data_IF_351341613374
#
_entry.id   IF_351341613374
#
_cell.length_a   1.000
_cell.length_b   1.000
_cell.length_c   1.000
_cell.angle_alpha   90.00
_cell.angle_beta   90.00
_cell.angle_gamma   90.00
#
_symmetry.space_group_name_H-M   'P 1'
#
loop_
_entity.id
_entity.type
_entity.pdbx_description
1 polymer ?
#
# COMPACT_ATOMS: atom_id res chain seq x y z
N UNK A 1 -74.30 -18.64 -30.04
CA UNK A 1 -73.42 -18.80 -28.81
C UNK A 1 -72.11 -18.39 -28.96
N UNK A 2 -71.81 -17.07 -28.60
CA UNK A 2 -70.55 -16.75 -28.56
C UNK A 2 -69.56 -17.44 -27.56
N UNK A 3 -68.26 -18.14 -27.97
CA UNK A 3 -67.60 -18.39 -27.19
C UNK A 3 -67.09 -17.48 -25.92
N UNK A 4 -67.09 -17.55 -24.99
CA UNK A 4 -66.17 -16.64 -24.08
C UNK A 4 -65.40 -17.32 -24.22
N UNK A 5 -64.28 -16.72 -24.43
CA UNK A 5 -62.78 -17.15 -24.55
C UNK A 5 -62.28 -17.07 -23.04
N UNK A 6 -62.30 -17.47 -22.16
CA UNK A 6 -61.52 -17.05 -20.97
C UNK A 6 -60.00 -16.84 -21.47
N UNK A 7 -60.34 -15.05 -20.77
CA UNK A 7 -58.72 -14.69 -21.25
C UNK A 7 -57.76 -15.57 -19.75
N UNK A 8 -57.17 -16.55 -19.94
CA UNK A 8 -56.26 -16.82 -19.30
C UNK A 8 -55.37 -16.95 -19.73
N UNK A 9 -54.68 -15.65 -19.23
CA UNK A 9 -53.24 -15.05 -19.60
C UNK A 9 -52.44 -16.00 -19.37
N UNK A 10 -51.86 -16.18 -20.88
CA UNK A 10 -51.13 -17.23 -21.03
C UNK A 10 -49.55 -16.86 -20.77
N UNK A 11 -49.21 -17.21 -19.49
CA UNK A 11 -47.95 -17.04 -19.08
C UNK A 11 -46.93 -17.97 -19.26
N UNK A 12 -46.11 -17.99 -19.82
CA UNK A 12 -44.95 -19.71 -20.27
C UNK A 12 -44.69 -20.18 -18.92
N UNK A 13 -44.57 -21.37 -19.32
CA UNK A 13 -43.72 -22.02 -17.94
C UNK A 13 -42.73 -21.57 -17.49
N UNK A 14 -42.31 -21.30 -16.20
CA UNK A 14 -41.32 -20.20 -15.48
C UNK A 14 -39.97 -21.49 -15.82
N UNK A 15 -38.93 -20.28 -16.30
CA UNK A 15 -37.62 -21.17 -16.37
C UNK A 15 -36.62 -20.61 -15.65
N UNK A 16 -36.53 -21.83 -14.23
CA UNK A 16 -36.42 -21.53 -12.95
C UNK A 16 -34.45 -21.78 -13.53
N UNK A 17 -34.08 -21.90 -14.72
CA UNK A 17 -32.63 -22.33 -15.31
C UNK A 17 -31.90 -23.11 -14.02
N UNK A 18 -32.49 -23.82 -13.65
CA UNK A 18 -31.89 -25.51 -12.25
C UNK A 18 -32.05 -25.08 -11.27
N UNK A 19 -32.34 -23.98 -10.88
CA UNK A 19 -32.71 -22.90 -9.58
C UNK A 19 -33.71 -23.52 -8.64
N UNK A 20 -33.68 -24.01 -7.18
CA UNK A 20 -35.05 -24.27 -6.49
C UNK A 20 -35.58 -23.43 -5.60
N UNK A 21 -36.52 -23.91 -4.89
CA UNK A 21 -37.44 -22.59 -4.28
C UNK A 21 -37.98 -23.26 -3.43
N UNK A 22 -37.83 -22.81 -1.81
CA UNK A 22 -38.26 -22.82 -0.59
C UNK A 22 -39.33 -22.28 -0.51
N UNK A 23 -40.17 -22.57 -0.28
CA UNK A 23 -41.73 -21.81 0.22
C UNK A 23 -41.70 -21.24 2.09
N UNK A 24 -42.03 -20.87 2.40
CA UNK A 24 -41.70 -19.74 3.86
C UNK A 24 -42.76 -18.83 3.82
N UNK A 25 -43.01 -18.65 5.00
CA UNK A 25 -43.28 -17.47 6.04
C UNK A 25 -42.79 -16.87 7.24
N UNK A 26 -42.83 -15.34 7.06
CA UNK A 26 -42.41 -14.25 8.15
C UNK A 26 -42.82 -13.38 8.73
N UNK A 27 -42.89 -13.24 9.65
CA UNK A 27 -44.07 -12.08 10.05
C UNK A 27 -42.96 -10.53 11.03
N UNK A 28 -43.08 -9.87 10.49
CA UNK A 28 -42.13 -8.68 10.29
C UNK A 28 -42.91 -7.67 11.56
N UNK A 29 -42.16 -7.12 12.49
CA UNK A 29 -42.39 -5.85 12.88
C UNK A 29 -41.64 -4.66 11.92
N UNK A 30 -42.84 -3.55 11.98
CA UNK A 30 -42.44 -2.26 10.85
C UNK A 30 -41.80 -1.81 12.07
N UNK A 31 -40.55 -0.92 10.68
CA UNK A 31 -40.16 0.58 11.64
C UNK A 31 -40.87 1.53 12.08
N UNK A 32 -40.84 2.40 12.47
CA UNK A 32 -40.95 3.84 13.10
C UNK A 32 -41.88 4.53 11.39
N UNK A 33 -41.55 4.54 10.35
CA UNK A 33 -42.29 5.05 9.30
C UNK A 33 -43.14 4.03 8.82
N UNK A 34 -43.14 2.95 9.59
CA UNK A 34 -44.45 1.91 9.06
C UNK A 34 -43.73 1.15 7.27
N UNK A 35 -42.64 0.59 7.59
CA UNK A 35 -41.63 0.26 6.06
C UNK A 35 -41.20 -1.18 6.86
N UNK A 36 -40.97 -1.96 6.08
CA UNK A 36 -40.21 -3.05 5.98
C UNK A 36 -39.01 -3.45 5.63
N UNK A 37 -38.28 -1.97 4.97
CA UNK A 37 -36.95 -1.73 4.17
C UNK A 37 -37.07 -2.98 2.79
N UNK A 38 -37.74 -3.38 2.12
CA UNK A 38 -37.77 -3.86 0.78
C UNK A 38 -38.26 -2.86 -0.58
N UNK A 39 -37.62 -3.30 -1.46
CA UNK A 39 -38.31 -2.82 -2.89
C UNK A 39 -38.10 -3.89 -3.29
N UNK A 40 -39.62 -3.42 -4.66
CA UNK A 40 -40.52 -4.84 -5.10
C UNK A 40 -40.32 -5.01 -6.54
N UNK A 41 -40.18 -5.64 -7.31
CA UNK A 41 -39.74 -5.72 -8.46
C UNK A 41 -40.67 -7.05 -9.43
N UNK A 42 -40.96 -6.69 -10.28
CA UNK A 42 -41.73 -8.12 -11.22
C UNK A 42 -43.49 -7.67 -11.29
N UNK A 43 -44.41 -8.02 -11.26
CA UNK A 43 -45.64 -8.46 -11.13
C UNK A 43 -46.06 -8.19 -12.51
N UNK A 44 -47.49 -8.25 -12.67
CA UNK A 44 -48.30 -8.22 -13.26
C UNK A 44 -48.39 -6.65 -13.83
N UNK A 45 -48.85 -6.38 -15.29
CA UNK A 45 -49.24 -7.23 -16.43
C UNK A 45 -47.63 -8.47 -17.24
N UNK A 46 -46.87 -7.68 -17.08
CA UNK A 46 -45.11 -8.66 -17.59
C UNK A 46 -44.28 -9.32 -17.08
N UNK A 47 -44.74 -9.88 -15.65
CA UNK A 47 -44.16 -10.69 -14.87
C UNK A 47 -44.78 -11.54 -14.10
N UNK A 48 -44.88 -12.86 -14.07
CA UNK A 48 -46.00 -13.22 -13.36
C UNK A 48 -45.65 -13.80 -11.49
N UNK A 49 -44.61 -13.16 -10.98
CA UNK A 49 -44.07 -13.16 -9.76
C UNK A 49 -43.66 -12.01 -9.40
N UNK A 50 -43.42 -11.23 -8.13
CA UNK A 50 -43.52 -10.68 -7.83
C UNK A 50 -41.83 -11.01 -6.77
N UNK A 51 -41.00 -10.04 -6.49
CA UNK A 51 -39.62 -10.55 -6.00
C UNK A 51 -39.08 -9.05 -5.78
N UNK A 52 -38.41 -9.33 -4.34
CA UNK A 52 -37.40 -8.53 -3.81
C UNK A 52 -36.31 -7.86 -4.75
N UNK A 53 -36.15 -7.02 -5.10
CA UNK A 53 -34.81 -6.18 -5.58
C UNK A 53 -33.66 -5.62 -4.82
N UNK A 54 -34.78 -4.68 -3.55
CA UNK A 54 -33.12 -4.63 -2.32
C UNK A 54 -33.88 -4.55 -1.42
N UNK A 55 -33.26 -4.92 -0.49
CA UNK A 55 -33.09 -4.70 1.00
C UNK A 55 -32.32 -3.36 1.75
N UNK A 56 -33.15 -2.88 2.27
CA UNK A 56 -32.47 -1.86 2.79
C UNK A 56 -31.15 -2.08 4.66
N UNK A 57 -30.41 -1.91 4.20
CA UNK A 57 -29.10 -2.10 5.82
C UNK A 57 -29.74 -2.29 7.22
N UNK A 58 -30.42 -1.07 7.56
CA UNK A 58 -31.42 -0.69 8.75
C UNK A 58 -32.55 -1.08 8.51
N UNK A 59 -33.28 -2.11 7.67
CA UNK A 59 -34.26 -2.07 7.78
C UNK A 59 -35.14 -3.49 8.35
N UNK A 60 -36.81 -4.02 8.82
CA UNK A 60 -37.02 -4.80 9.68
C UNK A 60 -36.51 -5.94 8.97
N UNK A 61 -36.68 -6.32 7.88
CA UNK A 61 -36.04 -7.46 6.28
C UNK A 61 -34.84 -8.12 6.73
N UNK A 62 -34.10 -6.62 6.77
CA UNK A 62 -32.27 -7.05 6.67
C UNK A 62 -32.08 -7.11 8.21
N UNK A 63 -32.46 -6.78 9.64
CA UNK A 63 -32.97 -7.18 10.77
C UNK A 63 -32.86 -8.77 11.17
N UNK A 64 -33.99 -8.57 10.63
CA UNK A 64 -34.60 -10.95 10.54
C UNK A 64 -33.53 -11.25 9.99
N UNK A 65 -33.30 -10.94 8.37
CA UNK A 65 -32.17 -11.83 7.63
C UNK A 65 -32.47 -12.94 6.38
N UNK A 66 -34.12 -13.44 7.04
CA UNK A 66 -35.10 -14.16 6.35
C UNK A 66 -35.23 -13.79 5.00
N UNK A 67 -35.45 -13.05 4.63
CA UNK A 67 -35.99 -11.79 2.73
C UNK A 67 -34.98 -11.77 2.37
N UNK A 68 -34.75 -12.12 1.11
CA UNK A 68 -33.41 -11.74 0.70
C UNK A 68 -33.22 -11.27 -1.05
N UNK A 69 -32.84 -10.67 -1.46
CA UNK A 69 -32.32 -10.51 -2.77
C UNK A 69 -33.11 -11.05 -3.75
N UNK A 70 -33.92 -11.30 -4.59
CA UNK A 70 -34.20 -12.62 -5.45
C UNK A 70 -34.89 -13.57 -4.89
N UNK A 71 -35.71 -13.29 -3.73
CA UNK A 71 -36.50 -14.24 -3.30
C UNK A 71 -38.05 -12.98 -3.82
N UNK A 72 -39.05 -14.37 -3.84
CA UNK A 72 -40.61 -14.23 -4.82
C UNK A 72 -41.32 -14.14 -3.48
N UNK A 73 -42.51 -12.99 -3.65
CA UNK A 73 -43.19 -13.10 -2.37
C UNK A 73 -44.29 -13.27 -3.22
N UNK A 74 -45.11 -13.90 -1.89
CA UNK A 74 -46.46 -15.26 -2.55
C UNK A 74 -47.78 -14.44 -1.70
N UNK A 75 -47.83 -14.30 -0.69
CA UNK A 75 -49.13 -13.36 -0.02
C UNK A 75 -48.64 -12.15 1.42
N UNK A 76 -49.57 -11.39 1.61
CA UNK A 76 -49.03 -10.49 2.45
C UNK A 76 -50.40 -11.10 3.33
N UNK A 77 -50.34 -11.48 4.92
CA UNK A 77 -51.28 -12.07 5.64
C UNK A 77 -52.22 -12.48 4.87
N UNK A 78 -51.55 -13.22 4.38
CA UNK A 78 -52.37 -14.74 3.87
C UNK A 78 -53.57 -14.08 2.85
N UNK A 79 -53.21 -13.05 2.25
CA UNK A 79 -53.43 -12.44 0.62
C UNK A 79 -52.83 -12.82 -0.31
N UNK A 80 -52.97 -13.85 -1.44
CA UNK A 80 -51.77 -13.90 -2.28
C UNK A 80 -51.78 -12.40 -3.01
N UNK A 81 -50.36 -12.56 -3.81
CA UNK A 81 -49.93 -11.14 -4.52
C UNK A 81 -49.85 -11.67 -5.82
N UNK A 82 -50.18 -13.14 -5.96
CA UNK A 82 -50.26 -13.62 -7.67
C UNK A 82 -50.94 -12.96 -8.43
N UNK A 83 -50.41 -12.38 -9.43
CA UNK A 83 -51.33 -11.75 -10.70
C UNK A 83 -51.23 -9.99 -10.02
N UNK A 84 -50.91 -9.24 -9.27
CA UNK A 84 -51.04 -8.09 -9.01
C UNK A 84 -49.69 -7.29 -9.14
N UNK A 85 -50.01 -6.44 -9.56
CA UNK A 85 -48.94 -5.45 -9.75
C UNK A 85 -47.68 -5.09 -8.63
N UNK A 86 -46.65 -4.47 -9.00
CA UNK A 86 -45.71 -4.21 -7.80
C UNK A 86 -46.18 -2.90 -6.62
N UNK A 87 -46.94 -2.42 -7.33
CA UNK A 87 -48.10 -1.34 -6.76
C UNK A 87 -49.15 -1.18 -5.85
N UNK A 88 -49.56 -2.33 -6.08
CA UNK A 88 -50.79 -2.87 -5.14
C UNK A 88 -50.38 -4.01 -3.87
N UNK A 89 -48.86 -4.42 -4.26
CA UNK A 89 -48.40 -4.93 -3.23
C UNK A 89 -47.71 -4.50 -2.54
N UNK A 90 -46.89 -3.43 -2.75
CA UNK A 90 -46.51 -2.06 -2.11
C UNK A 90 -47.59 -1.45 -0.93
N UNK A 91 -48.79 -1.18 -1.38
CA UNK A 91 -49.70 -0.44 -1.17
C UNK A 91 -50.39 -1.17 0.07
N UNK A 92 -50.71 -3.18 -0.44
CA UNK A 92 -51.07 -3.61 0.90
C UNK A 92 -50.15 -3.88 2.01
N UNK A 93 -48.75 -4.02 1.68
CA UNK A 93 -47.64 -4.27 2.79
C UNK A 93 -47.98 -2.40 3.77
N UNK A 94 -47.70 -1.41 3.11
CA UNK A 94 -48.06 -0.20 3.79
C UNK A 94 -49.33 0.30 3.87
N UNK A 95 -50.56 -0.63 3.41
CA UNK A 95 -51.95 -0.72 4.62
C UNK A 95 -51.88 -1.14 5.67
N UNK A 96 -51.09 -2.42 6.23
CA UNK A 96 -50.96 -3.29 7.31
C UNK A 96 -50.60 -1.86 8.31
N UNK A 97 -50.65 -1.87 9.82
CA UNK A 97 -50.18 -1.20 10.66
C UNK A 97 -49.43 -1.92 11.59
N UNK A 98 -48.32 -2.17 12.51
CA UNK A 98 -47.52 -2.86 13.37
C UNK A 98 -47.26 -3.98 12.90
N UNK A 99 -47.54 -5.34 12.52
CA UNK A 99 -46.75 -6.48 12.48
C UNK A 99 -47.27 -6.92 10.79
N UNK A 100 -46.51 -7.54 9.84
CA UNK A 100 -47.33 -8.11 9.10
C UNK A 100 -46.18 -9.51 8.45
N UNK A 101 -47.02 -9.87 8.11
CA UNK A 101 -46.87 -11.65 7.75
C UNK A 101 -46.44 -11.85 5.97
N UNK A 102 -45.46 -11.85 5.70
CA UNK A 102 -45.39 -11.89 4.09
C UNK A 102 -45.07 -13.48 4.03
N UNK A 103 -45.55 -14.23 2.96
CA UNK A 103 -45.28 -15.48 2.58
C UNK A 103 -44.01 -15.34 1.27
N UNK A 104 -43.16 -16.53 1.17
CA UNK A 104 -42.65 -16.27 0.26
C UNK A 104 -42.03 -17.31 -0.70
N UNK A 105 -41.65 -17.60 -1.80
CA UNK A 105 -40.66 -18.38 -2.14
C UNK A 105 -39.27 -18.16 -1.75
N UNK A 106 -37.99 -18.92 -1.07
CA UNK A 106 -36.47 -18.63 -1.27
C UNK A 106 -35.95 -19.20 -2.57
N UNK A 107 -35.21 -18.25 -2.89
CA UNK A 107 -34.45 -18.04 -4.26
C UNK A 107 -32.91 -19.22 -3.56
N UNK A 108 -33.02 -20.43 -4.03
CA UNK A 108 -31.27 -20.86 -3.53
C UNK A 108 -30.99 -20.91 -4.88
N UNK A 109 -30.51 -19.60 -4.82
CA UNK A 109 -29.11 -19.36 -6.28
C UNK A 109 -27.51 -19.57 -5.72
N UNK A 110 -27.13 -20.65 -6.31
CA UNK A 110 -25.47 -20.75 -6.40
C UNK A 110 -24.85 -19.90 -6.81
N UNK A 111 -24.26 -18.40 -6.49
CA UNK A 111 -23.26 -17.33 -6.64
C UNK A 111 -22.37 -17.55 -8.05
N UNK A 112 -21.74 -18.91 -8.13
CA UNK A 112 -20.82 -19.71 -8.85
C UNK A 112 -21.79 -19.17 -10.61
N UNK A 113 -23.19 -19.66 -10.45
CA UNK A 113 -23.88 -19.68 -11.85
C UNK A 113 -24.20 -17.74 -11.95
N UNK A 114 -24.09 -16.90 -11.26
CA UNK A 114 -23.78 -15.42 -11.64
C UNK A 114 -21.99 -15.02 -11.78
N UNK A 115 -22.02 -15.76 -12.08
CA UNK A 115 -20.34 -15.79 -12.51
C UNK A 115 -19.77 -15.88 -13.74
N UNK A 116 -20.64 -14.82 -14.93
CA UNK A 116 -20.45 -14.61 -16.45
C UNK A 116 -18.94 -14.46 -16.96
N UNK A 117 -18.72 -14.88 -18.36
CA UNK A 117 -17.83 -13.68 -18.50
C UNK A 117 -18.06 -12.32 -18.54
N UNK A 118 -19.03 -11.51 -18.83
CA UNK A 118 -19.87 -10.71 -19.04
C UNK A 118 -19.47 -10.03 -17.75
N UNK A 119 -19.51 -10.77 -16.29
CA UNK A 119 -19.17 -9.66 -15.18
C UNK A 119 -17.53 -9.78 -14.82
N UNK A 120 -17.15 -10.48 -15.35
CA UNK A 120 -15.85 -10.91 -15.51
C UNK A 120 -15.22 -9.49 -16.78
N UNK A 121 -15.72 -9.02 -17.67
CA UNK A 121 -15.50 -8.17 -18.39
C UNK A 121 -15.45 -6.53 -18.32
N UNK A 122 -16.74 -6.62 -17.19
CA UNK A 122 -16.87 -5.26 -16.34
C UNK A 122 -16.65 -5.23 -15.38
N UNK A 123 -16.02 -6.23 -14.72
CA UNK A 123 -15.08 -5.93 -13.80
C UNK A 123 -13.28 -5.08 -13.96
N UNK A 124 -12.80 -6.09 -15.30
CA UNK A 124 -11.70 -5.33 -15.94
C UNK A 124 -11.79 -3.95 -16.46
N UNK A 125 -13.02 -3.89 -17.39
CA UNK A 125 -13.55 -2.53 -17.49
C UNK A 125 -13.27 -1.90 -16.02
N UNK A 126 -14.10 -1.64 -15.18
CA UNK A 126 -13.86 -0.84 -14.12
C UNK A 126 -12.68 -0.59 -13.60
N UNK A 127 -11.77 -1.79 -13.24
CA UNK A 127 -9.74 -1.71 -12.95
C UNK A 127 -9.56 -1.10 -13.79
N UNK A 128 -10.00 -1.05 -15.32
CA UNK A 128 -8.90 0.34 -16.56
C UNK A 128 -9.06 1.47 -16.03
N UNK A 129 -10.46 1.79 -16.21
CA UNK A 129 -11.17 2.91 -15.77
C UNK A 129 -10.78 3.79 -14.45
N UNK A 130 -10.81 3.19 -13.16
CA UNK A 130 -9.85 3.50 -12.21
C UNK A 130 -9.15 4.06 -12.22
N UNK A 131 -7.54 4.05 -13.01
CA UNK A 131 -6.58 4.52 -12.91
C UNK A 131 -6.38 5.49 -14.67
N UNK A 132 -7.66 5.73 -14.93
CA UNK A 132 -7.91 6.95 -16.25
C UNK A 132 -8.02 8.28 -15.74
N UNK A 133 -7.87 9.47 -16.40
CA UNK A 133 -7.93 10.61 -16.45
C UNK A 133 -9.72 10.57 -17.25
N UNK A 134 -10.13 11.76 -16.81
CA UNK A 134 -11.60 11.54 -17.01
C UNK A 134 -11.88 11.83 -18.24
N UNK A 135 -10.59 13.16 -19.01
CA UNK A 135 -10.72 13.28 -20.49
C UNK A 135 -10.54 11.98 -20.91
N UNK A 136 -9.28 10.70 -20.32
CA UNK A 136 -9.27 9.93 -21.52
C UNK A 136 -10.00 8.83 -21.20
N UNK A 137 -10.82 8.49 -20.11
CA UNK A 137 -11.92 7.97 -20.29
C UNK A 137 -13.10 8.16 -21.38
N UNK A 138 -13.31 9.60 -21.42
CA UNK A 138 -14.43 9.82 -21.98
C UNK A 138 -13.81 10.49 -23.68
N UNK A 139 -12.63 10.14 -24.42
CA UNK A 139 -12.31 9.98 -25.15
C UNK A 139 -12.16 8.38 -25.95
N UNK A 140 -12.19 7.23 -24.94
CA UNK A 140 -12.74 6.26 -25.40
C UNK A 140 -14.12 5.56 -25.17
N UNK A 141 -14.87 6.72 -24.79
CA UNK A 141 -16.58 6.10 -24.66
C UNK A 141 -16.75 5.63 -23.76
N UNK A 142 -15.49 4.86 -22.41
CA UNK A 142 -15.59 4.03 -21.41
C UNK A 142 -16.58 4.69 -20.17
N UNK A 143 -17.64 4.54 -19.81
CA UNK A 143 -18.71 5.32 -18.84
C UNK A 143 -17.82 5.12 -17.21
N UNK A 144 -17.83 6.44 -16.56
CA UNK A 144 -17.15 5.63 -15.23
C UNK A 144 -18.57 5.78 -13.99
N UNK A 145 -17.89 4.68 -13.08
CA UNK A 145 -18.85 4.03 -12.59
C UNK A 145 -18.90 5.58 -11.00
N UNK A 146 -20.08 5.81 -10.19
CA UNK A 146 -20.54 6.77 -9.43
C UNK A 146 -19.14 7.17 -8.19
N UNK A 147 -19.25 5.77 -8.01
CA UNK A 147 -17.85 5.15 -7.36
C UNK A 147 -16.74 5.40 -7.73
N UNK A 148 -16.08 6.07 -8.60
CA UNK A 148 -14.85 6.20 -8.99
C UNK A 148 -14.04 7.22 -8.49
N UNK A 149 -14.35 8.09 -7.68
CA UNK A 149 -13.55 8.85 -6.59
C UNK A 149 -13.67 8.42 -5.35
N UNK A 150 -12.88 7.37 -5.00
CA UNK A 150 -12.73 6.34 -3.85
C UNK A 150 -11.39 6.86 -3.00
N UNK A 151 -11.79 7.57 -1.91
CA UNK A 151 -10.65 8.52 -1.07
C UNK A 151 -9.95 7.13 -0.42
N UNK A 152 -10.35 5.65 -0.42
CA UNK A 152 -9.41 4.46 -0.04
C UNK A 152 -8.42 4.04 -0.97
N UNK A 153 -8.94 4.12 -2.46
CA UNK A 153 -7.56 3.90 -3.41
C UNK A 153 -6.17 5.15 -3.53
N UNK A 154 -7.07 6.67 -3.34
CA UNK A 154 -6.27 7.67 -2.76
C UNK A 154 -5.05 7.37 -1.59
N UNK A 155 -5.68 7.05 -0.75
CA UNK A 155 -4.78 6.74 0.93
C UNK A 155 -3.85 5.32 -0.12
N UNK A 156 -4.23 4.76 -0.55
CA UNK A 156 -3.33 3.37 -0.95
C UNK A 156 -1.84 3.97 -2.30
N UNK A 157 -2.49 5.20 -3.09
CA UNK A 157 -1.05 6.14 -3.27
C UNK A 157 -0.82 6.96 -2.63
N UNK A 158 -1.01 7.92 -1.54
CA UNK A 158 -0.41 7.73 -0.71
C UNK A 158 0.69 7.40 0.72
N UNK A 159 -0.32 5.72 0.56
CA UNK A 159 0.87 4.81 1.57
C UNK A 159 1.91 4.21 0.50
N UNK A 160 1.53 4.20 -0.72
CA UNK A 160 2.93 3.87 -1.82
C UNK A 160 4.15 5.15 -1.81
N UNK A 161 3.62 6.32 -1.90
CA UNK A 161 4.28 7.27 -1.88
C UNK A 161 5.18 7.24 -0.80
N UNK A 162 4.66 7.50 0.25
CA UNK A 162 5.08 7.14 1.79
C UNK A 162 6.31 6.03 2.49
N UNK A 163 5.69 4.80 1.63
CA UNK A 163 6.58 3.74 1.62
C UNK A 163 7.99 4.25 0.94
N UNK A 164 7.56 4.85 0.07
CA UNK A 164 9.35 5.27 -1.01
C UNK A 164 10.20 5.94 -0.44
N UNK A 165 9.79 7.28 0.57
CA UNK A 165 10.33 8.11 0.98
C UNK A 165 10.91 7.37 2.04
N UNK A 166 10.12 6.57 3.23
CA UNK A 166 10.88 5.61 4.25
C UNK A 166 11.49 4.59 4.11
N UNK A 167 11.75 4.43 2.83
CA UNK A 167 12.76 3.00 2.57
C UNK A 167 13.90 3.72 2.40
N UNK A 168 13.94 5.17 1.46
CA UNK A 168 15.47 6.25 1.36
C UNK A 168 15.42 6.55 2.54
N UNK A 169 14.74 6.69 3.63
CA UNK A 169 15.20 7.39 4.94
C UNK A 169 15.98 5.95 5.34
N UNK A 170 15.41 4.76 5.51
CA UNK A 170 16.07 3.54 6.21
C UNK A 170 17.37 3.24 5.63
N UNK A 171 17.87 3.32 4.20
CA UNK A 171 18.46 2.94 3.39
C UNK A 171 20.08 4.42 3.83
N UNK A 172 19.24 5.77 3.89
CA UNK A 172 20.72 6.67 4.30
C UNK A 172 21.20 6.47 5.70
N UNK A 173 19.95 6.25 6.41
CA UNK A 173 20.39 6.14 7.96
C UNK A 173 21.62 4.70 8.23
N UNK A 174 21.22 3.59 7.40
CA UNK A 174 22.10 2.51 7.60
C UNK A 174 23.39 2.79 6.91
N UNK A 175 23.69 3.95 5.42
CA UNK A 175 24.55 4.10 5.29
C UNK A 175 25.28 4.81 5.75
N UNK A 176 25.11 6.15 6.96
CA UNK A 176 25.66 6.33 8.16
C UNK A 176 26.04 5.97 9.13
N UNK A 177 25.32 4.97 9.44
CA UNK A 177 25.42 4.44 10.21
C UNK A 177 26.88 3.38 10.08
N UNK A 178 27.04 2.96 9.06
CA UNK A 178 28.11 2.55 8.28
C UNK A 178 29.04 3.26 8.49
N UNK A 179 28.98 4.70 7.85
CA UNK A 179 30.27 5.77 8.14
C UNK A 179 31.28 5.68 9.39
N UNK A 180 29.85 5.81 10.50
CA UNK A 180 30.18 5.72 11.31
C UNK A 180 31.13 5.18 12.29
N UNK A 181 30.60 3.89 11.40
CA UNK A 181 31.54 2.47 12.02
C UNK A 181 32.52 2.04 11.79
N UNK A 182 32.80 2.93 10.33
CA UNK A 182 34.61 3.01 9.51
C UNK A 182 35.19 3.83 10.30
N UNK A 183 34.66 5.32 10.60
CA UNK A 183 35.18 6.43 11.38
C UNK A 183 35.91 5.43 12.70
N UNK A 184 34.51 4.77 13.54
CA UNK A 184 35.36 4.03 15.03
C UNK A 184 36.61 3.67 14.91
N UNK A 185 36.54 2.51 13.28
CA UNK A 185 37.83 1.86 13.17
C UNK A 185 38.81 2.30 12.74
N UNK A 186 39.05 3.82 12.59
CA UNK A 186 39.77 5.15 11.82
C UNK A 186 40.42 5.00 13.49
N UNK A 187 39.46 5.60 14.25
CA UNK A 187 39.54 5.92 15.58
C UNK A 187 40.76 5.09 16.25
N UNK A 188 40.52 3.84 16.52
CA UNK A 188 41.10 2.87 17.54
C UNK A 188 42.05 2.97 16.46
N UNK A 189 42.16 2.47 15.65
CA UNK A 189 43.77 2.45 15.04
C UNK A 189 44.49 3.83 15.01
N UNK A 190 43.90 4.90 14.61
CA UNK A 190 45.08 5.97 15.51
C UNK A 190 45.66 5.85 16.53
N UNK A 191 44.54 5.81 17.56
CA UNK A 191 44.74 5.70 19.24
C UNK A 191 45.79 4.77 19.40
N UNK A 192 45.82 3.35 18.48
CA UNK A 192 47.21 2.54 18.49
C UNK A 192 48.39 3.17 18.16
N UNK A 193 48.35 3.68 17.04
CA UNK A 193 49.58 4.05 16.12
C UNK A 193 50.18 5.15 17.19
N UNK A 194 49.51 6.03 17.86
CA UNK A 194 49.73 7.56 18.66
C UNK A 194 50.53 6.66 19.84
N UNK A 195 49.53 5.91 20.47
CA UNK A 195 50.27 5.12 21.64
C UNK A 195 51.48 4.57 21.63
N UNK A 196 51.59 3.55 20.15
CA UNK A 196 52.75 2.76 20.02
C UNK A 196 53.83 4.03 19.67
N UNK A 197 53.83 5.29 19.01
CA UNK A 197 54.87 6.40 19.00
C UNK A 197 55.17 6.92 20.35
N UNK A 198 53.95 6.95 20.96
CA UNK A 198 54.28 7.85 22.50
C UNK A 198 55.56 6.85 23.66
N UNK A 199 55.43 5.40 23.08
CA UNK A 199 56.24 4.58 23.94
C UNK A 199 57.36 4.55 23.63
N UNK A 200 57.75 5.21 22.48
CA UNK A 200 59.25 5.00 21.94
C UNK A 200 59.65 6.43 21.57
N UNK A 201 58.81 6.81 21.85
CA UNK A 201 59.37 8.69 22.11
C UNK A 201 60.31 9.12 23.01
N UNK A 202 61.64 9.31 22.74
CA UNK A 202 62.97 9.57 23.86
C UNK A 202 62.10 11.04 24.84
N UNK A 203 61.74 11.83 24.39
CA UNK A 203 61.18 13.24 25.17
C UNK A 203 59.87 13.24 25.81
N UNK A 204 60.31 13.03 26.80
CA UNK A 204 58.97 12.32 27.52
C UNK A 204 57.76 13.39 27.62
N UNK A 205 57.32 14.61 27.33
CA UNK A 205 56.77 15.83 26.49
C UNK A 205 55.75 15.13 25.58
N UNK A 206 56.53 14.84 24.58
CA UNK A 206 56.22 14.46 23.41
C UNK A 206 55.46 12.49 23.74
N UNK A 207 56.14 12.16 24.48
CA UNK A 207 55.72 11.06 24.88
C UNK A 207 54.51 10.81 25.33
N UNK A 208 54.49 11.76 26.22
CA UNK A 208 52.61 12.14 27.21
C UNK A 208 51.50 12.52 26.44
N UNK A 209 52.39 13.54 25.32
CA UNK A 209 51.32 14.45 24.35
C UNK A 209 50.96 12.85 22.96
N UNK A 210 51.42 12.15 22.62
CA UNK A 210 51.43 11.06 21.77
C UNK A 210 50.37 9.77 22.58
N UNK A 211 50.56 9.62 23.84
CA UNK A 211 50.02 8.80 24.49
C UNK A 211 48.24 9.52 24.73
N UNK A 212 47.72 10.69 25.70
CA UNK A 212 47.09 11.25 25.79
C UNK A 212 45.96 11.55 24.61
N UNK A 213 46.90 11.95 23.08
CA UNK A 213 46.32 11.82 22.04
C UNK A 213 45.35 10.30 21.34
N UNK A 214 46.39 9.86 21.37
CA UNK A 214 45.67 8.23 21.16
C UNK A 214 44.98 7.39 22.24
N UNK A 215 44.87 7.58 23.48
CA UNK A 215 43.70 7.66 24.41
C UNK A 215 42.79 8.14 24.42
N UNK A 216 42.43 9.69 23.74
CA UNK A 216 41.31 9.76 23.30
C UNK A 216 40.48 9.68 22.37
N UNK A 217 41.66 9.38 21.02
CA UNK A 217 41.36 8.31 20.02
C UNK A 217 40.50 7.03 20.24
N UNK A 218 41.03 6.36 21.53
CA UNK A 218 40.29 4.99 21.58
C UNK A 218 38.87 5.51 22.51
N UNK A 219 38.97 6.67 23.12
CA UNK A 219 37.93 6.71 23.73
C UNK A 219 36.00 6.94 22.87
N UNK A 220 36.94 8.02 21.76
CA UNK A 220 35.64 8.33 20.46
C UNK A 220 35.41 6.83 20.19
N UNK A 221 36.37 6.36 19.73
CA UNK A 221 35.94 4.64 19.14
C UNK A 221 34.96 3.87 20.36
N UNK A 222 35.03 4.09 21.92
CA UNK A 222 33.96 3.69 22.54
C UNK A 222 32.72 4.48 22.73
N UNK A 223 32.64 5.65 22.27
CA UNK A 223 31.84 6.59 22.31
C UNK A 223 30.55 5.79 21.45
N UNK A 224 31.34 5.94 20.24
CA UNK A 224 31.30 5.81 18.61
C UNK A 224 30.56 4.24 18.63
N UNK A 225 30.79 3.30 19.11
CA UNK A 225 30.17 2.02 19.70
C UNK A 225 29.37 2.17 20.18
N UNK A 226 29.12 2.81 21.28
CA UNK A 226 28.02 3.05 22.02
C UNK A 226 27.15 3.53 21.44
N UNK A 227 27.06 4.42 20.65
CA UNK A 227 26.02 5.45 19.81
C UNK A 227 25.53 4.23 18.93
N UNK A 228 26.23 3.60 17.89
CA UNK A 228 25.92 2.44 17.46
C UNK A 228 24.96 1.26 17.67
N UNK A 229 25.37 0.85 18.90
CA UNK A 229 24.22 -0.24 19.48
C UNK A 229 22.94 0.95 20.12
N UNK A 230 22.80 2.07 20.16
CA UNK A 230 22.06 3.42 20.88
C UNK A 230 20.76 3.17 19.54
N UNK A 231 21.53 3.64 18.49
CA UNK A 231 20.64 3.52 17.23
C UNK A 231 20.51 2.38 16.79
N UNK A 232 20.92 1.30 16.60
CA UNK A 232 20.55 0.74 15.71
C UNK A 232 19.12 -0.64 15.90
N UNK A 233 18.69 -0.39 16.95
CA UNK A 233 17.10 -1.00 17.05
C UNK A 233 16.33 -0.12 15.95
N UNK A 234 16.38 1.04 15.97
CA UNK A 234 15.83 1.96 15.01
C UNK A 234 15.43 1.56 13.91
N UNK A 235 16.56 0.43 13.17
CA UNK A 235 16.56 -0.01 11.85
C UNK A 235 15.53 -0.73 11.59
N UNK A 236 15.36 -1.71 12.73
CA UNK A 236 14.98 -2.75 12.74
C UNK A 236 13.10 -2.40 13.24
N UNK A 237 12.93 -1.48 13.74
CA UNK A 237 11.49 -1.01 14.17
C UNK A 237 11.42 -0.27 12.52
N UNK A 238 11.71 0.74 12.08
CA UNK A 238 11.51 1.08 10.82
C UNK A 238 11.43 -0.16 9.55
N UNK A 239 12.32 -1.13 9.34
CA UNK A 239 12.27 -2.45 8.90
C UNK A 239 10.84 -3.28 9.27
N UNK A 240 10.41 -3.54 10.50
CA UNK A 240 9.25 -3.71 10.61
C UNK A 240 7.99 -2.78 10.02
N UNK A 241 7.97 -1.76 10.00
CA UNK A 241 6.88 -0.85 9.05
C UNK A 241 6.69 -0.96 8.24
N UNK A 242 7.41 -0.79 7.32
CA UNK A 242 8.01 -1.32 5.93
C UNK A 242 8.03 -2.43 5.13
N UNK A 243 8.71 -3.47 5.71
CA UNK A 243 8.09 -4.97 5.73
C UNK A 243 7.11 -5.41 5.89
N UNK A 244 6.32 -5.42 6.82
CA UNK A 244 5.35 -5.87 7.45
C UNK A 244 3.77 -5.12 7.38
N UNK A 245 4.18 -4.13 8.29
CA UNK A 245 2.71 -3.03 8.42
C UNK A 245 2.12 -2.73 7.11
N UNK A 246 3.36 -2.05 6.13
CA UNK A 246 2.61 -1.12 5.55
C UNK A 246 2.47 -2.33 4.30
N UNK A 247 2.94 -3.36 3.58
CA UNK A 247 2.60 -4.29 2.72
C UNK A 247 1.45 -5.05 3.34
N UNK A 248 0.65 -5.44 4.64
CA UNK A 248 -0.63 -6.13 5.26
C UNK A 248 -1.36 -5.23 4.73
N UNK A 249 -1.55 -3.54 5.28
CA UNK A 249 -2.69 -3.04 4.77
C UNK A 249 -3.02 -2.58 3.44
N UNK A 250 -2.03 -2.65 2.62
CA UNK A 250 -1.73 -2.27 1.27
C UNK A 250 -2.35 -3.68 0.47
N UNK A 251 -2.38 -5.01 0.89
CA UNK A 251 -3.31 -6.34 0.72
C UNK A 251 -4.84 -5.88 1.02
N UNK A 252 -4.67 -5.20 2.16
CA UNK A 252 -5.91 -5.53 2.86
C UNK A 252 -6.98 -4.47 1.34
N UNK A 253 -6.24 -3.28 1.38
CA UNK A 253 -6.85 -1.88 0.19
C UNK A 253 -7.20 -2.94 -1.33
N UNK A 254 -5.87 -3.32 -1.52
CA UNK A 254 -6.27 -4.60 -2.48
C UNK A 254 -7.26 -5.14 -2.69
N UNK A 255 -7.39 -5.93 -1.68
CA UNK A 255 -8.47 -6.73 -1.50
C UNK A 255 -9.98 -6.25 -1.83
N UNK A 256 -9.88 -4.89 -1.18
CA UNK A 256 -11.40 -4.29 -1.20
C UNK A 256 -11.84 -3.74 -2.38
N UNK A 257 -10.66 -2.98 -3.16
CA UNK A 257 -10.71 -2.89 -4.42
C UNK A 257 -11.30 -3.71 -5.53
N UNK A 258 -10.82 -4.82 -5.30
CA UNK A 258 -11.42 -5.89 -5.93
C UNK A 258 -12.43 -6.62 -5.82
N UNK A 259 -12.84 -6.56 -4.60
CA UNK A 259 -14.81 -6.37 -4.31
C UNK A 259 -15.24 -4.92 -4.55
N UNK A 260 -15.18 -4.17 -4.23
CA UNK A 260 -15.34 -2.78 -4.93
C UNK A 260 -15.72 -3.41 -6.63
N UNK A 261 -14.87 -3.41 -7.08
CA UNK A 261 -15.21 -3.80 -8.64
C UNK A 261 -16.03 -4.89 -9.27
N UNK A 262 -16.03 -5.71 -8.24
CA UNK A 262 -16.90 -7.19 -8.60
C UNK A 262 -18.56 -6.87 -8.15
N UNK A 263 -18.79 -6.09 -7.14
CA UNK A 263 -20.09 -5.38 -6.59
C UNK A 263 -20.29 -4.12 -7.72
N UNK A 264 -19.65 -3.42 -8.16
CA UNK A 264 -19.63 -2.25 -9.12
C UNK A 264 -20.13 -3.01 -10.80
N UNK A 265 -19.67 -4.38 -10.89
CA UNK A 265 -20.16 -5.18 -12.21
C UNK A 265 -21.12 -5.31 -12.04
N UNK A 266 -22.35 -6.10 -11.13
CA UNK A 266 -23.21 -6.36 -10.71
C UNK A 266 -23.92 -5.43 -10.72
N UNK A 267 -24.28 -4.01 -10.59
CA UNK A 267 -24.35 -3.06 -10.03
C UNK A 267 -24.58 -2.72 -11.53
N UNK A 268 -23.64 -2.76 -12.45
CA UNK A 268 -24.00 -2.29 -14.16
C UNK A 268 -24.74 -3.17 -14.38
N UNK A 269 -24.86 -4.49 -14.52
CA UNK A 269 -25.63 -5.43 -14.99
C UNK A 269 -27.38 -5.38 -14.77
N UNK A 270 -27.52 -5.31 -13.26
CA UNK A 270 -28.72 -4.81 -13.23
C UNK A 270 -29.52 -3.97 -13.77
N UNK A 271 -28.71 -2.65 -14.28
CA UNK A 271 -28.85 -1.23 -15.11
C UNK A 271 -29.48 -2.00 -16.28
N UNK A 272 -27.89 -2.79 -16.77
CA UNK A 272 -28.28 -3.03 -18.07
C UNK A 272 -29.62 -3.65 -18.34
N UNK A 273 -29.79 -5.29 -17.39
CA UNK A 273 -31.04 -5.75 -17.81
C UNK A 273 -32.37 -5.36 -17.13
N UNK A 274 -32.53 -3.85 -16.22
CA UNK A 274 -33.48 -2.99 -15.93
C UNK A 274 -33.99 -1.98 -17.87
N UNK A 275 -32.64 -1.59 -18.04
CA UNK A 275 -32.97 -0.51 -19.41
C UNK A 275 -33.38 -1.74 -20.36
N UNK A 276 -32.97 -2.75 -20.47
CA UNK A 276 -33.34 -3.60 -21.56
C UNK A 276 -35.02 -3.68 -21.28
N UNK A 277 -35.43 -4.19 -20.13
CA UNK A 277 -36.72 -4.09 -19.65
C UNK A 277 -37.81 -3.19 -19.96
N UNK A 278 -37.45 -1.89 -19.62
CA UNK A 278 -38.07 -0.79 -20.25
C UNK A 278 -37.99 -0.57 -22.00
N UNK A 279 -36.87 -0.77 -22.09
CA UNK A 279 -36.73 -1.23 -23.92
C UNK A 279 -38.01 -1.78 -24.53
N UNK A 280 -38.30 -2.90 -24.01
CA UNK A 280 -39.22 -4.00 -24.28
C UNK A 280 -40.71 -3.79 -24.13
N UNK A 281 -40.44 -2.69 -23.04
CA UNK A 281 -41.78 -2.28 -22.39
C UNK A 281 -41.98 -1.19 -23.67
N UNK A 282 -41.24 -0.37 -23.88
CA UNK A 282 -41.34 1.25 -24.54
C UNK A 282 -41.86 0.62 -25.99
N UNK A 283 -41.33 -0.86 -26.52
CA UNK A 283 -41.98 -1.14 -27.93
C UNK A 283 -43.50 -1.89 -27.50
N UNK A 284 -43.84 -2.32 -26.61
CA UNK A 284 -44.90 -3.10 -26.23
C UNK A 284 -44.62 -4.57 -26.58
N UNK A 285 -43.37 -5.13 -26.87
CA UNK A 285 -42.67 -6.56 -27.06
C UNK A 285 -42.49 -7.12 -25.73
N UNK A 286 -43.09 -8.90 -25.91
CA UNK A 286 -42.66 -9.64 -24.21
C UNK A 286 -41.30 -9.84 -24.20
N UNK A 287 -40.74 -10.16 -23.43
CA UNK A 287 -39.48 -10.25 -22.95
C UNK A 287 -39.41 -11.61 -22.30
N UNK A 288 -38.75 -12.79 -23.00
CA UNK A 288 -39.00 -14.43 -22.66
C UNK A 288 -38.55 -14.46 -20.98
N UNK A 289 -37.63 -13.84 -20.78
CA UNK A 289 -36.82 -13.65 -19.74
C UNK A 289 -38.16 -13.25 -18.18
N UNK A 290 -38.45 -12.50 -18.56
CA UNK A 290 -39.54 -11.43 -17.77
C UNK A 290 -40.99 -12.37 -17.47
N UNK A 291 -41.26 -12.86 -18.60
CA UNK A 291 -42.39 -13.88 -18.71
C UNK A 291 -42.13 -14.77 -18.27
N UNK A 292 -41.09 -15.51 -17.80
CA UNK A 292 -40.76 -16.96 -17.56
C UNK A 292 -40.17 -16.72 -15.64
N UNK A 293 -40.74 -15.65 -15.39
CA UNK A 293 -40.71 -15.38 -13.62
C UNK A 293 -39.28 -14.66 -13.36
N UNK A 294 -38.28 -14.37 -14.92
CA UNK A 294 -37.15 -13.34 -14.36
C UNK A 294 -36.04 -14.10 -13.45
N UNK A 295 -36.07 -15.29 -13.33
CA UNK A 295 -34.68 -16.46 -12.47
C UNK A 295 -33.14 -15.64 -12.92
N UNK A 296 -32.75 -15.24 -14.05
CA UNK A 296 -31.58 -14.70 -14.37
C UNK A 296 -31.22 -13.62 -13.49
N UNK A 297 -32.38 -12.76 -13.52
CA UNK A 297 -32.36 -11.37 -12.67
C UNK A 297 -32.34 -11.44 -11.67
N UNK A 298 -32.93 -12.67 -10.92
CA UNK A 298 -32.59 -13.02 -9.65
C UNK A 298 -31.69 -13.50 -8.94
N UNK A 299 -30.95 -14.28 -9.99
CA UNK A 299 -29.85 -14.31 -9.41
C UNK A 299 -28.63 -13.47 -9.58
N UNK A 300 -28.50 -12.66 -10.52
CA UNK A 300 -27.96 -11.20 -10.78
C UNK A 300 -28.08 -10.72 -9.26
N UNK A 301 -29.39 -10.13 -9.02
CA UNK A 301 -29.72 -9.60 -7.66
C UNK A 301 -29.22 -9.93 -6.56
N UNK A 302 -28.95 -11.80 -6.32
CA UNK A 302 -28.71 -11.67 -5.02
C UNK A 302 -27.23 -11.73 -4.94
N UNK A 303 -26.65 -11.78 -6.18
CA UNK A 303 -25.08 -11.93 -6.23
C UNK A 303 -24.68 -10.37 -6.00
N UNK A 304 -25.53 -9.56 -6.85
CA UNK A 304 -25.34 -7.85 -6.23
C UNK A 304 -25.29 -7.95 -4.47
N UNK A 305 -26.51 -8.69 -3.85
CA UNK A 305 -26.41 -8.27 -2.46
C UNK A 305 -25.03 -8.77 -1.59
N UNK A 306 -24.83 -10.13 -2.08
CA UNK A 306 -23.60 -10.50 -1.21
C UNK A 306 -22.02 -10.18 -1.78
N UNK A 307 -21.93 -9.56 -3.18
CA UNK A 307 -20.78 -8.82 -3.29
C UNK A 307 -21.37 -7.25 -2.40
N UNK A 308 -22.24 -6.38 -2.31
CA UNK A 308 -22.47 -5.39 -1.05
C UNK A 308 -22.19 -5.64 0.22
N UNK A 309 -22.37 -6.62 0.79
CA UNK A 309 -22.25 -7.10 2.18
C UNK A 309 -20.45 -7.19 2.24
N UNK A 310 -19.96 -8.08 1.40
CA UNK A 310 -18.70 -8.23 1.05
C UNK A 310 -18.20 -6.88 1.12
N UNK A 311 -18.58 -5.95 -0.06
CA UNK A 311 -17.86 -4.76 -0.30
C UNK A 311 -17.70 -3.96 1.25
N UNK A 312 -18.94 -3.75 1.86
CA UNK A 312 -19.43 -2.84 3.39
C UNK A 312 -18.36 -3.29 4.00
N UNK A 313 -18.59 -4.50 4.38
CA UNK A 313 -17.47 -5.47 5.45
C UNK A 313 -15.66 -5.17 5.10
N UNK A 314 -15.45 -5.43 4.44
CA UNK A 314 -14.13 -4.52 3.70
C UNK A 314 -13.55 -3.04 3.91
N UNK A 315 -14.98 -2.51 3.35
CA UNK A 315 -14.85 -0.99 3.46
C UNK A 315 -14.31 -0.44 5.00
N UNK A 316 -15.13 -1.40 5.89
CA UNK A 316 -15.09 -0.87 7.35
C UNK A 316 -13.70 -1.59 7.87
N UNK A 317 -13.21 -2.02 7.28
CA UNK A 317 -11.96 -3.57 7.70
C UNK A 317 -10.54 -2.34 7.53
N UNK A 318 -10.61 -1.83 5.94
CA UNK A 318 -10.05 -0.78 5.36
C UNK A 318 -9.82 0.61 6.41
N UNK A 319 -10.92 1.16 6.88
CA UNK A 319 -10.78 1.91 7.30
C UNK A 319 -10.03 2.10 8.95
N UNK A 320 -10.23 1.09 9.81
CA UNK A 320 -9.73 0.82 10.86
C UNK A 320 -8.64 0.34 10.92
N UNK A 321 -7.97 -0.48 9.52
CA UNK A 321 -6.80 -0.89 9.55
C UNK A 321 -5.38 0.58 9.23
N UNK A 322 -6.38 1.55 8.39
CA UNK A 322 -5.58 2.76 8.33
C UNK A 322 -5.09 3.40 9.14
N UNK A 323 -6.35 4.28 9.90
CA UNK A 323 -6.14 3.96 11.41
C UNK A 323 -5.33 3.86 12.27
N UNK A 324 -5.14 2.20 12.76
CA UNK A 324 -4.46 1.49 13.52
C UNK A 324 -2.82 2.12 12.86
N UNK A 325 -2.80 2.05 11.41
CA UNK A 325 -1.45 2.49 10.77
C UNK A 325 -1.23 3.72 11.31
N UNK A 326 -1.94 4.51 11.17
CA UNK A 326 -1.60 5.81 11.03
C UNK A 326 -1.19 6.27 12.73
N UNK A 327 -1.66 6.22 13.54
CA UNK A 327 -1.47 6.03 14.95
C UNK A 327 -0.36 5.63 14.92
N UNK A 328 0.05 4.06 14.95
CA UNK A 328 1.44 3.81 15.22
C UNK A 328 2.48 4.58 14.37
N UNK A 329 1.97 4.83 13.60
CA UNK A 329 3.05 5.59 12.55
C UNK A 329 3.87 6.77 13.11
N UNK A 330 2.79 7.62 13.33
CA UNK A 330 3.46 8.85 13.81
C UNK A 330 4.42 8.56 15.49
N UNK A 331 4.00 7.75 15.87
CA UNK A 331 4.18 7.97 17.39
C UNK A 331 5.69 7.36 17.45
N UNK A 332 6.02 5.91 16.18
CA UNK A 332 6.67 5.17 16.50
C UNK A 332 7.77 6.30 15.56
N UNK A 333 7.62 6.56 14.19
CA UNK A 333 8.28 7.73 13.21
C UNK A 333 9.19 8.91 14.35
N UNK A 334 8.50 9.56 15.30
CA UNK A 334 9.04 10.63 16.19
C UNK A 334 9.75 10.46 16.91
N UNK A 335 9.43 9.09 17.95
CA UNK A 335 10.69 8.15 19.02
C UNK A 335 11.89 8.50 18.20
N UNK A 336 11.93 7.70 16.70
CA UNK A 336 12.80 7.07 16.21
C UNK A 336 13.48 8.16 15.49
N UNK A 337 13.40 9.55 15.34
CA UNK A 337 14.05 10.10 14.86
C UNK A 337 14.82 11.34 16.30
N UNK A 338 13.48 11.43 17.17
CA UNK A 338 14.38 12.12 18.28
C UNK A 338 15.38 10.68 18.78
N UNK A 339 15.83 9.89 18.89
CA UNK A 339 16.27 8.65 18.85
C UNK A 339 18.08 8.90 18.35
N UNK A 340 17.74 8.86 16.98
CA UNK A 340 18.99 9.54 16.29
C UNK A 340 19.40 10.37 16.45
N UNK A 341 18.72 11.46 16.79
CA UNK A 341 19.19 13.08 16.44
C UNK A 341 19.96 13.70 18.06
N UNK A 342 19.57 12.68 19.24
CA UNK A 342 19.87 13.21 20.52
C UNK A 342 20.82 11.84 20.69
N UNK A 343 21.30 11.06 20.00
CA UNK A 343 22.24 9.71 20.38
C UNK A 343 23.41 10.26 19.43
N UNK A 344 22.93 11.38 18.52
CA UNK A 344 24.00 11.98 17.57
C UNK A 344 24.38 13.15 18.08
N UNK A 345 23.62 13.55 18.48
CA UNK A 345 23.86 14.81 19.88
C UNK A 345 25.16 14.74 20.47
N UNK A 346 24.53 13.75 21.05
CA UNK A 346 25.11 13.03 22.50
C UNK A 346 26.30 12.49 21.80
N UNK A 347 26.85 11.95 21.49
CA UNK A 347 28.30 11.67 20.48
C UNK A 347 28.99 12.50 20.26
N UNK A 348 28.40 13.41 19.15
CA UNK A 348 29.44 14.53 18.71
C UNK A 348 30.00 15.37 20.35
N UNK A 349 28.79 15.63 21.41
CA UNK A 349 29.30 16.64 22.72
C UNK A 349 30.42 15.67 23.46
N UNK A 350 30.35 14.57 23.47
CA UNK A 350 31.27 13.41 23.96
C UNK A 350 32.61 13.46 23.03
N UNK A 351 32.76 13.65 22.00
CA UNK A 351 33.58 13.89 21.16
C UNK A 351 34.36 14.61 21.35
N UNK A 352 33.77 16.15 21.64
CA UNK A 352 34.21 17.45 22.03
C UNK A 352 34.89 17.48 23.29
N UNK A 353 34.24 16.73 24.28
CA UNK A 353 35.13 17.53 25.38
C UNK A 353 35.92 16.67 25.90
N UNK A 354 36.32 15.12 24.89
CA UNK A 354 37.39 14.78 24.89
C UNK A 354 38.56 15.15 24.20
N UNK A 355 38.28 15.94 23.30
CA UNK A 355 39.51 16.49 22.33
C UNK A 355 39.50 18.14 22.89
N UNK A 356 38.81 18.91 23.03
CA UNK A 356 38.78 19.95 24.63
C UNK A 356 40.01 19.96 25.64
N UNK A 357 40.09 18.76 26.38
CA UNK A 357 40.47 18.78 27.24
C UNK A 357 42.31 17.55 26.77
N UNK A 358 42.32 17.50 25.13
CA UNK A 358 43.06 17.32 25.06
C UNK A 358 44.41 18.20 24.07
N UNK A 359 44.78 19.65 24.87
CA UNK A 359 45.22 20.56 24.23
C UNK A 359 46.78 20.02 24.50
N UNK A 360 47.18 19.32 23.04
CA UNK A 360 48.46 18.50 22.89
C UNK A 360 49.30 19.58 22.21
N UNK A 361 49.25 20.29 21.28
CA UNK A 361 49.87 21.07 20.26
C UNK A 361 50.25 22.60 21.25
N UNK A 362 51.33 23.07 20.34
CA UNK A 362 52.55 22.45 19.56
C UNK A 362 53.36 21.16 20.06
N UNK A 363 53.44 20.27 18.93
CA UNK A 363 54.38 18.92 20.12
C UNK A 363 55.72 19.44 19.47
N UNK A 364 56.72 19.73 20.77
CA UNK A 364 58.14 20.25 20.16
C UNK A 364 58.66 19.23 19.96
N UNK A 365 59.22 18.39 18.78
CA UNK A 365 60.15 16.97 18.61
C UNK A 365 61.41 17.67 18.44
N UNK A 366 62.36 16.87 18.82
CA UNK A 366 63.86 16.91 18.77
C UNK A 366 64.84 15.84 17.98
N UNK A 367 64.42 16.39 16.62
CA UNK A 367 64.75 15.47 15.33
C UNK A 367 66.14 15.81 15.20
N UNK A 368 67.30 14.19 15.56
CA UNK A 368 68.39 13.83 15.08
C UNK A 368 68.95 14.41 13.89
N UNK A 369 69.91 14.86 13.81
CA UNK A 369 70.30 15.16 12.55
C UNK A 369 70.26 15.34 11.43
N UNK A 370 70.39 13.73 11.93
CA UNK A 370 70.97 12.43 10.31
C UNK A 370 69.12 12.26 10.35
N UNK A 371 68.18 12.87 10.39
CA UNK A 371 66.75 12.53 10.21
C UNK A 371 66.14 12.90 8.82
N UNK A 372 66.91 14.01 8.30
CA UNK A 372 66.96 14.21 6.77
C UNK A 372 68.40 13.90 5.82
N UNK A 373 69.00 12.94 6.39
CA UNK A 373 70.12 12.61 5.60
C UNK A 373 69.87 11.80 4.42
N UNK A 374 69.47 12.22 3.17
CA UNK A 374 69.33 11.16 2.24
C UNK A 374 71.04 10.77 2.13
N UNK A 375 71.24 9.72 1.61
CA UNK A 375 72.52 9.26 1.15
C UNK A 375 72.70 9.37 -0.46
N UNK A 376 73.71 9.77 -1.02
CA UNK A 376 74.32 10.62 -2.25
C UNK A 376 74.10 9.34 -3.28
N UNK A 377 74.03 7.83 -2.76
CA UNK A 377 74.34 6.93 -3.32
C UNK A 377 72.95 6.32 -3.78
N UNK A 378 71.76 7.25 -3.54
CA UNK A 378 70.28 6.44 -3.23
C UNK A 378 69.75 7.94 -4.93
N UNK A 379 70.50 8.70 -5.60
CA UNK A 379 69.74 9.66 -6.44
C UNK A 379 70.53 8.52 -7.59
N UNK A 380 69.85 9.16 -8.74
CA UNK A 380 70.22 7.71 -10.12
C UNK A 380 71.07 9.06 -10.74
N UNK A 381 72.40 8.50 -10.79
CA UNK A 381 73.15 9.61 -12.09
C UNK A 381 72.70 9.72 -12.99
N UNK A 382 72.14 10.65 -13.42
CA UNK A 382 71.68 10.93 -14.57
C UNK A 382 72.96 11.86 -15.64
N UNK A 383 73.92 10.84 -16.45
CA UNK A 383 74.97 11.79 -17.04
C UNK A 383 74.19 11.87 -18.14
N UNK A 384 74.25 13.80 -18.10
CA UNK A 384 73.57 14.56 -19.70
C UNK A 384 74.64 14.07 -20.70
N UNK A 385 74.15 13.15 -21.74
CA UNK A 385 74.87 12.80 -23.34
C UNK A 385 73.87 13.95 -24.14
N UNK A 386 74.76 15.03 -24.44
CA UNK A 386 74.32 15.50 -25.50
C UNK A 386 75.01 15.16 -27.23
N UNK A 387 74.01 14.39 -27.37
CA UNK A 387 73.77 14.36 -29.22
C UNK A 387 72.51 14.80 -29.34
N UNK A 388 72.66 15.47 -30.92
CA UNK A 388 71.99 16.37 -31.61
C UNK A 388 70.56 15.53 -32.48
N UNK A 389 69.59 16.50 -32.97
CA UNK A 389 68.49 16.34 -33.72
C UNK A 389 67.24 15.72 -33.67
N UNK A 390 66.44 16.45 -33.56
CA UNK A 390 65.03 16.30 -34.26
C UNK A 390 63.86 15.33 -34.00
N UNK A 391 62.86 15.50 -32.71
CA UNK A 391 61.50 15.52 -33.67
C UNK A 391 60.00 15.57 -32.67
N UNK A 392 59.47 17.26 -32.22
CA UNK A 392 58.38 17.06 -31.99
C UNK A 392 57.87 16.66 -30.52
N UNK A 393 57.22 17.73 -29.73
CA UNK A 393 56.46 18.29 -28.84
C UNK A 393 55.00 17.08 -28.00
N UNK A 394 55.42 17.34 -26.93
CA UNK A 394 53.92 17.19 -26.39
C UNK A 394 54.35 17.49 -24.54
N UNK A 395 54.06 19.27 -24.42
CA UNK A 395 54.18 19.86 -23.31
C UNK A 395 52.77 19.21 -22.16
N UNK A 396 53.50 19.16 -21.12
CA UNK A 396 51.93 19.38 -19.94
C UNK A 396 53.10 20.15 -19.39
N UNK A 397 52.35 21.26 -18.69
CA UNK A 397 52.72 22.11 -17.49
C UNK A 397 51.67 21.57 -16.44
N UNK A 398 52.32 21.47 -15.22
CA UNK A 398 51.41 21.19 -14.25
C UNK A 398 50.47 23.05 -13.88
N UNK A 399 49.63 22.96 -13.01
CA UNK A 399 48.93 24.18 -12.89
C UNK A 399 48.20 23.77 -11.89
N UNK A 400 48.60 24.84 -10.75
CA UNK A 400 48.36 24.18 -9.11
C UNK A 400 46.61 24.75 -9.09
N UNK A 401 46.06 24.16 -7.85
CA UNK A 401 44.60 24.34 -7.63
C UNK A 401 44.83 25.46 -6.82
N UNK A 402 43.38 26.09 -7.57
CA UNK A 402 42.82 27.34 -6.68
C UNK A 402 41.15 26.71 -5.98
N UNK A 403 41.14 27.52 -5.16
CA UNK A 403 39.73 26.83 -3.98
C UNK A 403 38.32 27.20 -5.19
N UNK A 404 37.51 26.33 -4.49
CA UNK A 404 36.47 26.22 -5.15
C UNK A 404 35.19 27.08 -4.26
N UNK A 405 34.69 28.25 -5.59
CA UNK A 405 33.40 28.29 -4.67
C UNK A 405 32.26 27.08 -5.10
N UNK A 406 31.16 27.92 -4.86
CA UNK A 406 29.65 26.72 -5.46
C UNK A 406 29.26 26.94 -6.37
N UNK A 407 29.32 26.52 -7.58
CA UNK A 407 27.78 26.58 -8.54
C UNK A 407 27.66 25.45 -9.36
N UNK A 408 26.33 24.91 -9.92
CA UNK A 408 25.43 25.43 -10.22
C UNK A 408 24.92 23.20 -10.49
N UNK A 409 23.78 22.80 -9.98
CA UNK A 409 23.15 21.64 -10.10
C UNK A 409 22.81 21.28 -11.62
N UNK A 410 22.97 19.90 -12.18
CA UNK A 410 22.63 19.82 -13.35
C UNK A 410 22.28 18.05 -13.58
N UNK A 411 21.62 17.98 -14.47
CA UNK A 411 20.39 17.03 -14.36
C UNK A 411 20.89 15.28 -14.33
N UNK A 412 20.11 14.55 -13.82
CA UNK A 412 19.77 13.38 -14.02
C UNK A 412 20.54 11.99 -15.50
N UNK A 413 21.03 11.55 -15.18
CA UNK A 413 21.52 10.59 -16.22
C UNK A 413 22.17 9.17 -15.15
N UNK A 414 21.51 8.29 -15.48
CA UNK A 414 21.83 6.20 -14.84
C UNK A 414 22.87 6.24 -13.95
N UNK A 415 22.01 5.58 -12.83
CA UNK A 415 22.57 5.64 -11.62
C UNK A 415 23.03 3.54 -11.69
N UNK A 416 24.05 3.78 -12.32
CA UNK A 416 24.58 2.01 -12.35
C UNK A 416 25.58 1.46 -12.20
N UNK A 417 26.69 2.51 -12.10
CA UNK A 417 28.10 2.24 -12.21
C UNK A 417 29.14 3.24 -12.08
N UNK A 418 28.97 3.35 -10.17
CA UNK A 418 29.81 4.10 -9.00
C UNK A 418 30.36 3.40 -8.31
N UNK A 419 31.29 2.27 -8.69
CA UNK A 419 32.32 1.35 -7.88
C UNK A 419 33.35 2.01 -8.36
N UNK A 420 34.19 2.45 -7.04
CA UNK A 420 35.61 2.96 -7.67
C UNK A 420 35.88 1.52 -7.98
N UNK A 421 37.29 1.21 -9.04
CA UNK A 421 37.69 0.12 -9.00
C UNK A 421 39.11 -0.35 -8.32
N UNK A 422 38.92 -1.44 -7.50
CA UNK A 422 40.00 -1.58 -6.31
C UNK A 422 39.87 -2.32 -5.50
N UNK A 423 38.39 -2.77 -4.83
CA UNK A 423 37.72 -3.09 -3.72
C UNK A 423 37.96 -5.00 -3.72
N UNK A 424 39.28 -5.98 -3.07
CA UNK A 424 39.16 -6.96 -2.96
C UNK A 424 37.95 -7.67 -2.40
N UNK A 425 37.44 -8.59 -2.85
CA UNK A 425 36.54 -9.57 -2.07
C UNK A 425 36.37 -10.08 -0.85
N UNK A 426 37.56 -9.87 0.01
CA UNK A 426 37.71 -9.74 1.45
C UNK A 426 36.83 -9.66 2.68
N UNK A 427 36.17 -7.85 2.17
CA UNK A 427 35.85 -6.82 2.92
C UNK A 427 34.74 -7.15 3.18
N UNK A 428 33.84 -8.37 2.65
CA UNK A 428 32.46 -8.62 2.57
C UNK A 428 32.41 -10.19 3.43
N UNK A 429 33.70 -11.00 3.94
CA UNK A 429 33.54 -11.95 4.67
C UNK A 429 33.70 -11.51 6.34
N UNK A 430 34.37 -10.22 6.36
CA UNK A 430 34.22 -9.32 7.84
C UNK A 430 33.19 -8.80 8.22
N UNK A 431 32.48 -8.62 7.43
CA UNK A 431 30.82 -8.17 7.90
C UNK A 431 29.86 -9.26 8.05
N UNK A 432 29.99 -10.55 7.77
CA UNK A 432 29.77 -12.22 8.02
C UNK A 432 30.11 -12.69 9.39
N UNK A 433 31.24 -12.46 9.88
CA UNK A 433 31.71 -12.70 11.26
C UNK A 433 31.60 -12.04 12.28
N UNK A 434 30.54 -10.71 11.96
CA UNK A 434 29.97 -10.09 12.89
C UNK A 434 28.43 -10.64 12.98
N UNK A 435 28.26 -12.06 13.46
CA UNK A 435 26.77 -12.49 13.44
C UNK A 435 25.80 -10.89 13.57
N UNK A 436 25.31 -10.51 12.40
CA UNK A 436 24.34 -10.09 12.62
C UNK A 436 22.95 -10.63 11.39
N UNK A 437 22.83 -11.75 11.22
CA UNK A 437 22.20 -12.87 10.75
C UNK A 437 22.03 -13.92 11.87
N UNK A 438 21.48 -14.18 12.69
CA UNK A 438 21.17 -15.54 13.52
C UNK A 438 20.40 -15.63 14.61
N UNK A 439 19.58 -16.31 14.38
CA UNK A 439 17.92 -16.69 15.23
C UNK A 439 17.68 -15.79 16.04
#
# INVERSE_FOLDING_TARGET
MMLEYEDDGCFMEEDKMGMTVTSGSVTLKKDEKNLIGISIGGGAPLCPCLYVVQVSESGPVSSDGTLQCGDELTAVNGDTVKGKSKVEVAKMIKCVKGEVTLSYNKLHADPKQGKSLDIILKKVKHRVVENMSSATADALGLSRAILCNDTLVKKLEELERNEFVYKGLAEHTKLVLRGYFELCHVYRTFGDVFASIGVREPQARASEAFTKFGESHRNMERHGIKFLKTVKPMLTDLGTYLNKAVPDTKLTIKKYADVKFEYLSYCLKVKEMDDEEYTYQALQEPLYRVETGNYEYRLILRCRQDARVRFSKLRSDVLVKLELLDQKHVQDMVFQMNRLLSSLSHYNNQCYEIMKDTNVFPIELDLPQTTFQYSADTLPQTSYHDEDDEDEEDDEPLVVAEEALPDPVPKQKDDDDLLLPGFSSKVTDDLAGLNLLGN
#
